data_IF_437780383918
#
_entry.id   IF_437780383918
#
_cell.length_a   1.000
_cell.length_b   1.000
_cell.length_c   1.000
_cell.angle_alpha   90.00
_cell.angle_beta   90.00
_cell.angle_gamma   90.00
#
_symmetry.space_group_name_H-M   'P 1'
#
loop_
_entity.id
_entity.type
_entity.pdbx_description
1 polymer ?
#
# COMPACT_ATOMS: atom_id res chain seq x y z
N UNK A 1 -10.99 -6.88 -19.97
CA UNK A 1 -10.87 -5.86 -20.92
C UNK A 1 -11.32 -6.62 -22.42
N UNK A 2 -11.64 -5.80 -22.82
CA UNK A 2 -12.58 -6.05 -24.71
C UNK A 2 -11.16 -5.80 -25.28
N UNK A 3 -10.52 -7.22 -25.96
CA UNK A 3 -9.42 -6.91 -26.76
C UNK A 3 -9.75 -6.07 -28.22
N UNK A 4 -10.74 -6.36 -28.94
CA UNK A 4 -10.87 -5.55 -30.25
C UNK A 4 -11.14 -4.23 -29.81
N UNK A 5 -11.37 -3.52 -28.75
CA UNK A 5 -11.85 -1.91 -28.31
C UNK A 5 -10.69 -2.00 -27.74
N UNK A 6 -9.51 -2.19 -27.08
CA UNK A 6 -8.25 -2.07 -26.42
C UNK A 6 -7.10 -1.74 -27.95
N UNK A 7 -7.11 -2.47 -29.00
CA UNK A 7 -6.67 -2.61 -30.52
C UNK A 7 -6.88 -0.99 -30.58
N UNK A 8 -8.43 -0.85 -30.89
CA UNK A 8 -8.63 0.42 -31.39
C UNK A 8 -8.05 1.53 -31.13
N UNK A 9 -8.05 1.58 -29.60
CA UNK A 9 -7.44 2.80 -28.66
C UNK A 9 -6.65 2.50 -29.12
N UNK A 10 -5.66 1.49 -28.80
CA UNK A 10 -3.81 1.71 -29.13
C UNK A 10 -3.09 1.99 -30.20
N UNK A 11 -4.47 1.89 -31.56
CA UNK A 11 -3.88 2.15 -32.67
C UNK A 11 -4.52 3.87 -32.78
N UNK A 12 -5.37 4.18 -32.19
CA UNK A 12 -5.88 5.54 -32.20
C UNK A 12 -5.06 6.53 -31.15
N UNK A 13 -4.23 6.07 -30.36
CA UNK A 13 -3.29 6.79 -29.25
C UNK A 13 -2.13 6.78 -29.84
N UNK A 14 -1.83 5.77 -30.38
CA UNK A 14 0.15 5.73 -31.20
C UNK A 14 0.54 4.60 -29.83
N UNK A 15 0.04 4.06 -29.39
CA UNK A 15 0.49 3.13 -28.67
C UNK A 15 1.00 1.70 -29.53
N UNK A 16 2.03 1.04 -28.70
CA UNK A 16 2.06 -0.48 -29.10
C UNK A 16 1.31 -1.22 -28.97
N UNK A 17 0.91 -2.39 -29.99
CA UNK A 17 0.17 -3.43 -29.77
C UNK A 17 -0.22 -4.20 -28.29
N UNK A 18 -1.17 -4.41 -27.96
CA UNK A 18 -1.00 -5.11 -26.36
C UNK A 18 -0.54 -4.29 -25.25
N UNK A 19 -0.27 -2.94 -25.40
CA UNK A 19 -0.17 -2.03 -24.12
C UNK A 19 -1.21 -1.69 -23.16
N UNK A 20 -2.14 -1.93 -23.64
CA UNK A 20 -3.36 -1.46 -22.37
C UNK A 20 -3.41 -3.10 -22.01
N UNK A 21 -3.60 -3.82 -22.80
CA UNK A 21 -3.91 -5.36 -21.89
C UNK A 21 -2.78 -5.78 -21.03
N UNK A 22 -1.58 -5.46 -21.51
CA UNK A 22 -0.55 -5.75 -20.07
C UNK A 22 -0.49 -4.88 -19.37
N UNK A 23 -1.34 -3.33 -19.37
CA UNK A 23 -1.45 -2.30 -18.30
C UNK A 23 -2.57 -3.20 -17.02
N UNK A 24 -3.73 -3.41 -18.08
CA UNK A 24 -4.75 -4.55 -17.54
C UNK A 24 -4.56 -5.30 -16.68
N UNK A 25 -3.15 -6.23 -17.05
CA UNK A 25 -3.19 -7.38 -16.13
C UNK A 25 -2.49 -6.86 -14.34
N UNK A 26 -1.65 -5.70 -14.80
CA UNK A 26 -0.51 -5.15 -13.93
C UNK A 26 -1.63 -4.59 -12.74
N UNK A 27 -2.94 -3.78 -13.43
CA UNK A 27 -3.86 -3.37 -12.47
C UNK A 27 -4.32 -4.52 -11.81
N UNK A 28 -4.79 -5.72 -12.55
CA UNK A 28 -5.40 -7.33 -11.51
C UNK A 28 -4.36 -7.74 -10.48
N UNK A 29 -3.39 -7.29 -11.11
CA UNK A 29 -2.15 -8.31 -9.73
C UNK A 29 -1.97 -7.40 -8.90
N UNK A 30 -2.12 -6.24 -9.10
CA UNK A 30 -2.56 -4.93 -7.69
C UNK A 30 -3.56 -5.48 -7.00
N UNK A 31 -4.75 -5.39 -7.76
CA UNK A 31 -6.05 -5.83 -6.50
C UNK A 31 -6.08 -6.85 -6.10
N UNK A 32 -5.30 -8.27 -6.32
CA UNK A 32 -5.18 -9.25 -6.20
C UNK A 32 -4.33 -9.04 -4.10
N UNK A 33 -3.35 -8.52 -4.84
CA UNK A 33 -1.74 -8.10 -4.07
C UNK A 33 -2.95 -7.39 -2.81
N UNK A 34 -3.90 -6.62 -2.79
CA UNK A 34 -4.54 -5.69 -2.00
C UNK A 34 -5.47 -6.13 -1.07
N UNK A 35 -5.97 -7.99 -1.98
CA UNK A 35 -6.83 -8.74 -0.88
C UNK A 35 -5.90 -9.70 -0.13
N UNK A 36 -5.07 -9.81 -0.43
CA UNK A 36 -3.94 -11.07 0.56
C UNK A 36 -3.35 -10.63 1.45
N UNK A 37 -3.34 -9.17 1.62
CA UNK A 37 -2.56 -8.88 2.68
C UNK A 37 -3.82 -7.76 3.94
N UNK A 38 -3.86 -7.86 4.65
CA UNK A 38 -3.98 -6.87 5.47
C UNK A 38 -4.33 -5.87 5.66
N UNK A 39 -5.20 -4.67 4.32
CA UNK A 39 -4.90 -3.09 4.35
C UNK A 39 -4.10 -2.49 5.34
N UNK A 40 -4.52 -2.51 6.74
CA UNK A 40 -4.00 -1.83 8.08
C UNK A 40 -4.01 -2.85 9.13
N UNK A 41 -3.06 -2.12 9.88
CA UNK A 41 -2.96 -2.90 11.15
C UNK A 41 -4.54 -2.56 12.07
N UNK A 42 -4.41 -3.61 13.53
CA UNK A 42 -5.36 -2.61 14.13
C UNK A 42 -5.52 -1.46 14.81
N UNK A 43 -6.28 -0.33 14.29
CA UNK A 43 -6.36 1.24 14.02
C UNK A 43 -6.82 1.31 15.27
N UNK A 44 -7.52 0.34 16.09
CA UNK A 44 -8.24 0.90 17.36
C UNK A 44 -7.01 1.19 18.76
N UNK A 45 -5.79 0.19 18.02
CA UNK A 45 -4.23 0.78 18.82
C UNK A 45 -3.81 1.77 18.89
N UNK A 46 -3.87 2.20 17.34
CA UNK A 46 -3.38 3.66 17.26
C UNK A 46 -4.11 5.12 17.49
N UNK A 47 -3.63 5.83 17.83
CA UNK A 47 -4.26 6.70 18.67
C UNK A 47 -3.95 7.81 17.13
N UNK A 48 -5.66 8.35 16.98
CA UNK A 48 -5.87 9.12 15.92
C UNK A 48 -4.63 10.66 15.55
N UNK A 49 -4.38 10.78 16.83
CA UNK A 49 -3.22 11.84 17.36
C UNK A 49 -1.69 11.64 16.86
N UNK A 50 -1.45 10.36 16.19
CA UNK A 50 -0.28 10.42 15.84
C UNK A 50 -0.53 10.14 13.86
N UNK A 51 -0.98 10.32 13.69
CA UNK A 51 -1.55 10.94 12.19
C UNK A 51 -2.27 12.05 11.83
N UNK A 52 -2.47 13.06 13.08
CA UNK A 52 -3.57 14.14 12.89
C UNK A 52 -2.73 15.03 11.37
N UNK A 53 -2.43 14.89 10.29
CA UNK A 53 -2.28 15.25 9.44
C UNK A 53 -2.77 14.25 8.46
N UNK A 54 -3.00 13.10 8.40
CA UNK A 54 -3.72 11.80 7.92
C UNK A 54 -4.35 10.87 7.90
N UNK A 55 -6.10 10.78 7.37
CA UNK A 55 -6.59 9.65 7.40
C UNK A 55 -6.14 8.37 7.55
N UNK A 56 -6.23 7.94 8.54
CA UNK A 56 -5.61 6.57 8.81
C UNK A 56 -6.13 5.38 7.89
N UNK A 57 -7.37 5.53 7.80
CA UNK A 57 -7.89 4.71 6.86
C UNK A 57 -7.77 4.86 5.90
N UNK A 58 -7.28 5.99 5.32
CA UNK A 58 -6.72 6.43 3.53
C UNK A 58 -5.09 5.97 3.35
N UNK A 59 -4.45 5.54 4.68
CA UNK A 59 -3.23 5.33 4.23
C UNK A 59 -2.73 4.17 3.92
N UNK A 60 -2.11 4.19 2.60
CA UNK A 60 -1.01 3.03 2.04
C UNK A 60 -0.37 2.11 2.85
N UNK A 61 -0.73 1.14 3.90
CA UNK A 61 0.40 0.98 4.79
C UNK A 61 1.72 -0.14 4.64
N UNK A 62 1.51 -0.09 3.31
CA UNK A 62 2.56 -1.21 2.74
C UNK A 62 2.80 -0.33 1.56
N UNK A 63 2.57 0.58 1.23
CA UNK A 63 3.70 1.55 0.47
C UNK A 63 4.49 2.10 0.91
N UNK A 64 3.32 2.82 2.26
CA UNK A 64 4.12 3.82 3.06
C UNK A 64 4.86 3.54 4.32
N UNK A 65 5.01 2.04 4.25
CA UNK A 65 5.49 1.26 5.87
C UNK A 65 6.97 1.88 6.52
N UNK A 66 7.72 2.64 5.79
CA UNK A 66 9.22 3.22 6.29
C UNK A 66 8.42 4.67 6.79
N UNK A 67 7.31 5.14 6.53
CA UNK A 67 7.03 6.68 6.93
C UNK A 67 6.42 6.22 8.43
N UNK A 68 5.55 5.28 7.93
CA UNK A 68 4.19 4.61 9.17
C UNK A 68 5.56 4.28 10.31
N UNK A 69 6.28 3.46 10.18
CA UNK A 69 7.39 2.43 10.97
C UNK A 69 8.30 4.12 11.89
N UNK A 70 8.52 4.69 10.81
CA UNK A 70 9.34 6.02 11.58
C UNK A 70 8.48 6.82 12.14
N UNK A 71 7.30 7.23 11.95
CA UNK A 71 6.84 7.74 12.98
C UNK A 71 6.17 7.27 14.09
N UNK A 72 5.71 6.09 14.10
CA UNK A 72 5.16 5.62 15.51
C UNK A 72 6.29 4.98 16.19
N UNK A 73 7.43 4.66 15.59
CA UNK A 73 9.06 4.79 16.79
C UNK A 73 8.86 5.55 17.74
N UNK A 74 8.77 7.08 16.38
CA UNK A 74 8.98 8.27 17.26
C UNK A 74 8.41 9.04 18.02
N UNK A 75 6.81 8.83 17.77
CA UNK A 75 5.90 9.70 18.67
C UNK A 75 5.06 8.61 19.53
N UNK A 76 5.17 7.05 18.81
CA UNK A 76 4.32 6.00 19.51
C UNK A 76 4.88 6.10 20.90
N UNK A 77 3.42 5.24 21.32
CA UNK A 77 3.80 4.46 23.11
C UNK A 77 4.05 3.00 22.39
N UNK A 78 4.21 2.34 23.68
CA UNK A 78 4.74 1.21 23.23
C UNK A 78 3.82 0.22 22.60
N UNK A 79 2.14 0.06 23.28
CA UNK A 79 0.89 -0.63 22.64
C UNK A 79 1.02 -0.34 20.82
N UNK A 80 1.40 0.75 20.65
CA UNK A 80 1.49 1.15 19.27
C UNK A 80 2.69 0.29 18.54
N UNK A 81 3.97 0.43 19.04
CA UNK A 81 5.07 0.23 18.59
C UNK A 81 4.78 -1.50 18.69
N UNK A 82 3.71 -2.09 19.70
CA UNK A 82 3.74 -3.87 19.27
C UNK A 82 3.23 -3.61 18.50
N UNK A 83 1.47 -3.08 18.34
CA UNK A 83 0.78 -3.47 16.72
C UNK A 83 1.27 -3.25 15.30
N UNK A 84 2.35 -2.15 15.41
CA UNK A 84 2.92 -2.03 14.41
C UNK A 84 4.44 -2.96 14.28
N UNK A 85 4.15 -3.66 15.07
CA UNK A 85 5.60 -4.97 15.15
C UNK A 85 5.04 -6.20 14.61
N UNK A 86 3.76 -5.86 15.27
CA UNK A 86 2.81 -7.41 14.82
C UNK A 86 2.63 -7.35 13.37
N UNK A 87 2.01 -5.96 13.05
CA UNK A 87 1.46 -5.76 11.62
C UNK A 87 3.06 -5.81 10.15
N UNK A 88 4.13 -5.52 10.32
CA UNK A 88 4.96 -5.33 9.76
C UNK A 88 6.03 -6.46 10.07
N UNK A 89 6.77 -6.84 11.65
CA UNK A 89 7.59 -7.91 11.54
C UNK A 89 8.62 -7.80 11.92
N UNK A 90 9.29 -8.27 12.77
CA UNK A 90 10.48 -7.40 13.24
C UNK A 90 11.37 -7.12 12.27
N UNK A 91 11.80 -8.25 11.44
CA UNK A 91 12.67 -7.87 9.92
C UNK A 91 12.48 -6.68 9.32
N UNK A 92 11.30 -6.10 8.70
CA UNK A 92 10.99 -5.10 8.46
C UNK A 92 11.15 -3.79 9.06
N UNK A 93 11.54 -3.91 10.37
CA UNK A 93 11.52 -2.68 11.29
C UNK A 93 12.48 -2.51 11.42
N UNK A 94 13.65 -3.34 12.16
CA UNK A 94 14.84 -3.49 11.89
C UNK A 94 15.76 -2.71 10.41
N UNK A 95 14.98 -3.55 9.50
CA UNK A 95 15.85 -2.94 7.88
C UNK A 95 15.33 -1.08 8.05
N UNK A 96 14.20 -0.83 8.64
CA UNK A 96 14.02 0.80 8.25
C UNK A 96 14.38 1.40 9.88
N UNK A 97 14.58 1.11 10.41
CA UNK A 97 15.49 2.07 11.85
C UNK A 97 16.85 2.10 11.71
N UNK A 98 17.57 1.02 10.44
CA UNK A 98 19.35 1.13 10.76
C UNK A 98 19.17 2.33 9.65
#
# INVERSE_FOLDING_TARGET
MNTSLALKIEKSLGFDEGYLMILQVFYDIEKKKKKLYPDHPDLSKLRSVLFWDTDMEKINWQQQKNAVIKRVFERGNEIEKEEITHFYGKENINTVLK
#
